data_IF_326037981081
#
_entry.id   IF_326037981081
#
_cell.length_a   1.000
_cell.length_b   1.000
_cell.length_c   1.000
_cell.angle_alpha   90.00
_cell.angle_beta   90.00
_cell.angle_gamma   90.00
#
_symmetry.space_group_name_H-M   'P 1'
#
loop_
_entity.id
_entity.type
_entity.pdbx_description
1 polymer ?
#
# COMPACT_ATOMS: atom_id res chain seq x y z
N UNK A 1 -33.49 -28.21 -92.05
CA UNK A 1 -32.22 -27.32 -92.01
C UNK A 1 -32.46 -26.77 -91.06
N UNK A 2 -32.11 -26.35 -90.06
CA UNK A 2 -32.14 -25.67 -88.75
C UNK A 2 -31.31 -26.21 -87.24
N UNK A 3 -30.60 -25.88 -87.29
CA UNK A 3 -29.54 -26.13 -86.46
C UNK A 3 -29.93 -25.54 -85.21
N UNK A 4 -29.87 -26.43 -83.75
CA UNK A 4 -30.22 -26.04 -82.65
C UNK A 4 -28.86 -26.26 -81.61
N UNK A 5 -28.73 -25.18 -81.32
CA UNK A 5 -27.51 -25.20 -80.46
C UNK A 5 -27.51 -25.21 -79.38
N UNK A 6 -27.59 -25.95 -78.45
CA UNK A 6 -27.94 -26.08 -77.46
C UNK A 6 -27.31 -25.47 -76.22
N UNK A 7 -27.60 -24.18 -75.29
CA UNK A 7 -27.08 -23.50 -74.41
C UNK A 7 -27.01 -24.53 -73.04
N UNK A 8 -25.37 -25.14 -72.54
CA UNK A 8 -25.34 -25.73 -71.62
C UNK A 8 -24.97 -24.44 -70.52
N UNK A 9 -26.47 -24.11 -69.66
CA UNK A 9 -25.68 -23.34 -68.29
C UNK A 9 -24.93 -24.55 -67.70
N UNK A 10 -23.79 -23.85 -67.05
CA UNK A 10 -22.74 -24.27 -66.16
C UNK A 10 -23.48 -23.27 -64.98
N UNK A 11 -23.74 -23.98 -64.34
CA UNK A 11 -24.18 -24.50 -62.28
C UNK A 11 -22.90 -23.97 -62.13
N UNK A 12 -22.28 -22.89 -61.59
CA UNK A 12 -21.24 -22.34 -60.65
C UNK A 12 -21.74 -22.87 -59.13
N UNK A 13 -21.65 -23.97 -58.59
CA UNK A 13 -21.99 -24.20 -57.01
C UNK A 13 -20.91 -23.30 -56.37
N UNK A 14 -21.21 -22.39 -55.41
CA UNK A 14 -20.56 -21.69 -55.12
C UNK A 14 -20.51 -22.58 -53.36
N UNK A 15 -19.25 -23.02 -53.36
CA UNK A 15 -19.20 -23.67 -52.25
C UNK A 15 -18.59 -22.44 -51.07
N UNK A 16 -19.59 -22.11 -50.66
CA UNK A 16 -19.10 -21.06 -49.35
C UNK A 16 -18.89 -21.93 -47.93
N UNK A 17 -17.85 -22.12 -47.94
CA UNK A 17 -16.74 -22.68 -46.86
C UNK A 17 -16.94 -21.98 -45.80
N UNK A 18 -18.16 -22.02 -44.74
CA UNK A 18 -18.44 -21.75 -43.61
C UNK A 18 -17.10 -21.54 -42.59
N UNK A 19 -16.16 -20.85 -42.72
CA UNK A 19 -15.21 -20.68 -41.38
C UNK A 19 -16.07 -20.72 -40.25
N UNK A 20 -16.29 -22.11 -39.59
CA UNK A 20 -16.41 -21.49 -38.19
C UNK A 20 -14.86 -21.23 -37.44
N UNK A 21 -14.85 -20.24 -36.84
CA UNK A 21 -13.61 -20.16 -36.33
C UNK A 21 -14.00 -20.33 -34.34
N UNK A 22 -12.95 -21.13 -33.87
CA UNK A 22 -13.70 -21.22 -33.12
C UNK A 22 -13.68 -20.14 -31.86
N UNK A 23 -14.69 -19.77 -31.58
CA UNK A 23 -15.61 -18.81 -30.47
C UNK A 23 -15.10 -19.13 -29.01
N UNK A 24 -13.64 -19.07 -28.89
CA UNK A 24 -13.74 -19.58 -27.84
C UNK A 24 -14.18 -18.33 -26.80
N UNK A 25 -15.16 -19.70 -26.25
CA UNK A 25 -15.87 -18.96 -24.99
C UNK A 25 -15.52 -18.76 -23.88
N UNK A 26 -15.14 -17.55 -23.60
CA UNK A 26 -15.06 -17.34 -22.05
C UNK A 26 -15.30 -17.31 -21.30
N UNK A 27 -15.07 -18.23 -20.19
CA UNK A 27 -14.95 -18.64 -19.06
C UNK A 27 -15.67 -17.87 -18.05
N UNK A 28 -16.99 -18.08 -17.76
CA UNK A 28 -17.67 -16.66 -16.95
C UNK A 28 -16.91 -17.89 -15.13
N UNK A 29 -16.48 -17.20 -14.65
CA UNK A 29 -15.91 -17.55 -13.28
C UNK A 29 -17.21 -16.57 -12.06
N UNK A 30 -17.22 -15.82 -12.36
CA UNK A 30 -18.03 -15.18 -11.19
C UNK A 30 -19.15 -13.74 -11.90
N UNK A 31 -19.92 -13.53 -11.10
CA UNK A 31 -21.06 -12.15 -11.37
C UNK A 31 -20.82 -11.47 -9.88
N UNK A 32 -20.89 -10.16 -10.47
CA UNK A 32 -20.55 -8.94 -8.81
C UNK A 32 -21.59 -8.29 -9.52
N UNK A 33 -22.79 -8.06 -9.03
CA UNK A 33 -23.63 -7.08 -9.19
C UNK A 33 -24.66 -6.81 -10.34
N UNK A 34 -24.54 -8.29 -10.79
CA UNK A 34 -24.50 -8.25 -12.55
C UNK A 34 -23.97 -8.22 -12.84
N UNK A 35 -22.82 -7.39 -13.27
CA UNK A 35 -21.22 -7.46 -14.28
C UNK A 35 -20.60 -9.07 -14.15
N UNK A 36 -20.17 -9.39 -15.21
CA UNK A 36 -19.61 -10.69 -15.23
C UNK A 36 -17.98 -10.19 -15.32
N UNK A 37 -17.62 -11.44 -14.56
CA UNK A 37 -15.71 -11.59 -14.55
C UNK A 37 -15.67 -13.08 -15.04
N UNK A 38 -14.55 -12.88 -15.70
CA UNK A 38 -14.15 -13.98 -16.62
C UNK A 38 -12.74 -14.43 -15.94
N UNK A 39 -12.45 -15.79 -16.68
CA UNK A 39 -11.16 -16.45 -16.58
C UNK A 39 -9.77 -15.16 -17.24
N UNK A 40 -10.35 -14.44 -18.37
CA UNK A 40 -9.70 -13.87 -19.02
C UNK A 40 -9.42 -12.81 -18.39
N UNK A 41 -10.20 -12.38 -17.55
CA UNK A 41 -10.32 -10.61 -16.62
C UNK A 41 -9.36 -11.10 -15.62
N UNK A 42 -9.36 -12.24 -14.75
CA UNK A 42 -8.69 -12.91 -13.87
C UNK A 42 -6.63 -13.06 -14.16
N UNK A 43 -7.02 -13.55 -15.39
CA UNK A 43 -5.44 -13.31 -16.03
C UNK A 43 -4.93 -11.91 -16.51
N UNK A 44 -5.43 -10.64 -16.84
CA UNK A 44 -4.91 -9.63 -16.90
C UNK A 44 -4.86 -9.19 -15.52
N UNK A 45 -5.64 -8.97 -14.83
CA UNK A 45 -5.45 -8.69 -13.24
C UNK A 45 -4.26 -9.61 -12.56
N UNK A 46 -3.93 -10.82 -12.96
CA UNK A 46 -2.78 -11.14 -12.30
C UNK A 46 -1.46 -11.01 -12.80
N UNK A 47 -1.51 -10.40 -14.19
CA UNK A 47 -0.53 -9.65 -14.74
C UNK A 47 -0.29 -8.73 -14.12
N UNK A 48 -1.18 -7.38 -14.33
CA UNK A 48 -1.47 -5.98 -13.57
C UNK A 48 -0.63 -6.30 -12.21
N UNK A 49 -1.22 -7.31 -11.65
CA UNK A 49 -0.21 -7.26 -10.02
C UNK A 49 1.25 -7.50 -10.29
N UNK A 50 2.14 -8.71 -11.02
CA UNK A 50 3.21 -8.78 -11.11
C UNK A 50 3.68 -7.52 -11.71
N UNK A 51 3.05 -6.49 -12.39
CA UNK A 51 4.29 -5.40 -12.69
C UNK A 51 4.25 -4.61 -11.69
N UNK A 52 3.15 -4.61 -10.96
CA UNK A 52 3.28 -3.94 -9.38
C UNK A 52 4.39 -4.53 -8.44
N UNK A 53 4.84 -5.63 -9.16
CA UNK A 53 5.19 -6.26 -7.82
C UNK A 53 4.85 -6.81 -6.37
N UNK A 54 3.26 -7.49 -6.95
CA UNK A 54 2.33 -8.08 -5.71
C UNK A 54 2.25 -9.57 -6.39
N UNK A 55 3.31 -10.28 -5.86
CA UNK A 55 3.03 -11.61 -5.82
C UNK A 55 2.59 -12.59 -4.96
N UNK A 56 1.37 -13.12 -4.75
CA UNK A 56 1.21 -14.30 -3.95
C UNK A 56 0.83 -15.30 -4.72
N UNK A 57 1.29 -16.39 -3.55
CA UNK A 57 1.03 -18.03 -3.27
C UNK A 57 -0.37 -18.25 -4.46
N UNK A 58 -1.44 -17.46 -4.03
CA UNK A 58 -2.58 -17.94 -4.76
C UNK A 58 -2.65 -15.83 -5.52
N UNK A 59 -2.25 -16.22 -6.58
CA UNK A 59 -2.92 -15.14 -6.92
C UNK A 59 -3.90 -14.70 -7.65
N UNK A 60 -4.34 -15.78 -8.80
CA UNK A 60 -5.74 -15.60 -9.08
C UNK A 60 -6.82 -15.65 -8.39
N UNK A 61 -6.94 -15.94 -7.09
CA UNK A 61 -7.80 -15.98 -6.20
C UNK A 61 -7.70 -14.49 -5.69
N UNK A 62 -6.55 -13.80 -5.47
CA UNK A 62 -6.18 -12.73 -5.15
C UNK A 62 -7.13 -11.69 -6.12
N UNK A 63 -6.61 -12.23 -7.52
CA UNK A 63 -6.64 -11.23 -8.42
C UNK A 63 -8.57 -11.31 -8.50
N UNK A 64 -9.27 -12.28 -8.56
CA UNK A 64 -10.70 -12.26 -7.91
C UNK A 64 -10.78 -11.19 -7.44
N UNK A 65 -10.21 -11.83 -6.11
CA UNK A 65 -11.15 -10.56 -4.70
C UNK A 65 -10.64 -8.95 -5.17
N UNK A 66 -9.79 -8.66 -5.67
CA UNK A 66 -9.49 -6.94 -6.20
C UNK A 66 -10.93 -6.66 -7.44
N UNK A 67 -11.16 -7.65 -7.99
CA UNK A 67 -11.86 -7.20 -9.45
C UNK A 67 -13.20 -7.31 -8.30
N UNK A 68 -14.00 -7.91 -7.80
CA UNK A 68 -14.94 -7.71 -6.66
C UNK A 68 -14.64 -6.58 -5.81
N UNK A 69 -14.12 -6.38 -5.74
CA UNK A 69 -13.41 -5.17 -4.74
C UNK A 69 -13.57 -4.22 -5.50
N UNK A 70 -13.23 -3.99 -6.68
CA UNK A 70 -13.12 -2.46 -8.09
C UNK A 70 -14.82 -2.54 -8.29
N UNK A 71 -15.14 -3.57 -8.61
CA UNK A 71 -16.85 -3.56 -8.57
C UNK A 71 -18.21 -3.21 -7.61
N UNK A 72 -17.83 -3.74 -6.60
CA UNK A 72 -18.31 -3.08 -5.47
C UNK A 72 -18.33 -1.80 -4.94
N UNK A 73 -16.85 -1.11 -5.17
CA UNK A 73 -16.32 0.25 -4.98
C UNK A 73 -16.92 1.10 -6.19
N UNK A 74 -17.11 1.03 -7.57
CA UNK A 74 -17.40 1.22 -8.62
C UNK A 74 -19.28 1.54 -8.10
N UNK A 75 -19.57 0.62 -7.85
CA UNK A 75 -21.31 0.34 -7.75
C UNK A 75 -21.54 1.26 -6.44
N UNK A 76 -20.97 1.15 -5.16
CA UNK A 76 -21.08 2.22 -4.05
C UNK A 76 -21.16 3.24 -4.69
N UNK A 77 -20.17 3.84 -4.92
CA UNK A 77 -19.71 5.85 -5.32
C UNK A 77 -20.33 5.87 -6.51
N UNK A 78 -21.29 4.89 -7.67
CA UNK A 78 -22.16 5.87 -8.53
C UNK A 78 -23.49 6.25 -7.91
N UNK A 79 -24.06 5.41 -6.32
CA UNK A 79 -25.31 5.47 -5.92
C UNK A 79 -25.06 7.25 -4.97
N UNK A 80 -23.50 7.65 -5.38
CA UNK A 80 -23.28 9.08 -4.88
C UNK A 80 -23.35 9.95 -5.78
N UNK A 81 -23.06 9.55 -7.35
CA UNK A 81 -23.15 10.56 -8.69
C UNK A 81 -21.15 10.54 -8.61
N UNK A 82 -20.52 9.57 -8.47
CA UNK A 82 -18.94 9.72 -8.17
C UNK A 82 -19.02 8.85 -9.56
N UNK A 83 -18.66 9.04 -10.47
CA UNK A 83 -18.87 7.66 -11.52
C UNK A 83 -17.58 8.37 -12.33
N UNK A 84 -15.92 8.57 -12.49
CA UNK A 84 -14.76 8.35 -13.14
C UNK A 84 -14.75 8.08 -14.09
N UNK A 85 -14.26 8.58 -15.17
CA UNK A 85 -14.03 8.34 -16.76
C UNK A 85 -13.22 7.63 -17.46
N UNK A 86 -13.03 7.12 -18.63
CA UNK A 86 -12.30 6.30 -19.04
C UNK A 86 -10.45 7.42 -19.30
N UNK A 87 -10.88 8.15 -19.42
CA UNK A 87 -9.96 9.19 -19.44
C UNK A 87 -9.41 9.94 -18.42
N UNK A 88 -10.17 9.95 -17.62
CA UNK A 88 -9.50 10.00 -16.23
C UNK A 88 -8.41 8.77 -15.59
N UNK A 89 -9.07 7.86 -15.84
CA UNK A 89 -8.35 6.21 -15.63
C UNK A 89 -6.71 5.97 -16.75
N UNK A 90 -7.31 6.64 -18.18
CA UNK A 90 -5.70 6.64 -19.15
C UNK A 90 -4.99 7.36 -18.83
N UNK A 91 -5.40 8.47 -18.42
CA UNK A 91 -4.32 9.60 -17.74
C UNK A 91 -3.65 9.17 -16.38
N UNK A 92 -4.18 8.13 -15.81
CA UNK A 92 -3.40 7.69 -14.19
C UNK A 92 -2.47 6.67 -14.80
N UNK A 93 -2.92 5.88 -15.71
CA UNK A 93 -2.52 4.70 -16.22
C UNK A 93 -0.99 5.24 -16.86
N UNK A 94 -1.12 6.29 -17.96
CA UNK A 94 -0.12 6.84 -18.43
C UNK A 94 1.24 6.95 -17.47
N UNK A 95 0.77 7.53 -16.33
CA UNK A 95 1.90 8.01 -15.35
C UNK A 95 2.35 6.66 -14.34
N UNK A 96 2.06 5.16 -14.27
CA UNK A 96 2.03 4.03 -13.63
C UNK A 96 3.46 3.61 -14.33
N UNK A 97 3.69 3.75 -15.80
CA UNK A 97 5.04 3.21 -16.21
C UNK A 97 4.31 1.81 -16.29
N UNK A 98 3.57 1.37 -16.41
CA UNK A 98 2.90 0.18 -17.52
C UNK A 98 3.96 -0.58 -19.05
N UNK A 99 4.02 -1.41 -19.10
CA UNK A 99 4.39 -1.91 -20.28
C UNK A 99 2.99 -2.19 -20.84
N UNK A 100 3.36 -1.89 -22.11
CA UNK A 100 2.39 -2.07 -23.26
C UNK A 100 1.13 -3.09 -22.85
N UNK A 101 -0.31 -2.85 -22.88
CA UNK A 101 -0.97 -3.40 -22.45
C UNK A 101 -1.65 -4.09 -23.88
N UNK A 102 -2.41 -5.14 -24.16
CA UNK A 102 -3.64 -5.37 -24.38
C UNK A 102 -4.68 -4.95 -24.07
N UNK A 103 -5.46 -5.01 -24.82
CA UNK A 103 -7.03 -4.32 -24.77
C UNK A 103 -7.79 -5.02 -23.76
N UNK A 104 -7.60 -6.31 -23.26
CA UNK A 104 -8.08 -6.42 -22.08
C UNK A 104 -7.60 -6.29 -20.65
N UNK A 105 -6.05 -6.20 -20.48
CA UNK A 105 -5.46 -5.81 -19.51
C UNK A 105 -6.23 -4.07 -19.32
N UNK A 106 -5.95 -3.52 -20.58
CA UNK A 106 -6.03 -2.12 -20.16
C UNK A 106 -7.36 -1.85 -19.85
N UNK A 107 -8.86 -2.61 -20.21
CA UNK A 107 -10.03 -2.41 -19.39
C UNK A 107 -9.63 -2.65 -17.78
N UNK A 108 -9.37 -3.80 -18.02
CA UNK A 108 -9.62 -4.12 -16.01
C UNK A 108 -8.17 -3.42 -15.56
N UNK A 109 -7.33 -2.88 -15.92
CA UNK A 109 -6.73 -1.35 -15.76
C UNK A 109 -7.15 -0.26 -15.09
N UNK A 110 -8.10 -0.01 -16.24
CA UNK A 110 -9.05 1.18 -16.49
C UNK A 110 -9.95 0.99 -15.27
N UNK A 111 -10.78 -0.12 -15.16
CA UNK A 111 -11.40 -0.05 -13.56
C UNK A 111 -11.15 -0.11 -12.79
N UNK A 112 -9.81 -0.77 -12.35
CA UNK A 112 -9.08 -0.97 -11.21
C UNK A 112 -8.67 0.68 -10.83
N UNK A 113 -8.27 1.63 -11.75
CA UNK A 113 -8.02 3.00 -11.79
C UNK A 113 -9.57 3.76 -11.10
N UNK A 114 -10.33 3.55 -11.92
CA UNK A 114 -11.82 4.32 -11.83
C UNK A 114 -12.24 3.52 -10.61
N UNK A 115 -12.17 2.80 -10.23
CA UNK A 115 -12.74 2.31 -8.80
C UNK A 115 -11.75 3.15 -7.47
N UNK A 116 -10.54 3.02 -7.89
CA UNK A 116 -9.63 3.57 -6.67
C UNK A 116 -9.72 5.10 -6.65
N UNK A 117 -10.38 5.88 -7.64
CA UNK A 117 -10.56 7.28 -7.87
C UNK A 117 -11.51 7.36 -6.79
N UNK A 118 -12.54 6.79 -7.82
CA UNK A 118 -13.98 6.66 -7.19
C UNK A 118 -13.99 6.73 -5.38
N UNK A 119 -13.50 5.38 -4.73
CA UNK A 119 -13.20 5.02 -3.72
C UNK A 119 -12.54 6.36 -2.53
N UNK A 120 -11.37 6.77 -3.09
CA UNK A 120 -10.46 7.93 -2.92
C UNK A 120 -11.61 9.55 -2.42
N UNK A 121 -12.50 9.83 -3.25
CA UNK A 121 -13.37 10.89 -3.69
C UNK A 121 -14.55 10.13 -2.63
N UNK A 122 -14.70 8.95 -2.26
CA UNK A 122 -16.06 8.38 -1.07
C UNK A 122 -15.32 8.90 0.59
N UNK A 123 -14.17 8.42 0.60
CA UNK A 123 -13.23 8.41 1.57
C UNK A 123 -13.11 9.81 2.05
N UNK A 124 -12.49 10.64 1.30
CA UNK A 124 -12.65 12.07 1.59
C UNK A 124 -14.08 12.94 1.72
N UNK A 125 -14.82 12.26 1.29
CA UNK A 125 -16.65 13.19 1.46
C UNK A 125 -17.00 12.32 2.84
N UNK A 126 -16.63 11.28 2.83
CA UNK A 126 -17.89 10.51 3.96
C UNK A 126 -16.87 9.90 5.08
N UNK A 127 -15.92 9.25 4.80
CA UNK A 127 -15.05 9.32 6.03
C UNK A 127 -13.86 9.77 6.69
N UNK A 128 -13.21 10.90 6.30
CA UNK A 128 -12.66 11.35 6.73
C UNK A 128 -13.00 12.50 7.60
N UNK A 129 -14.34 13.17 7.03
CA UNK A 129 -14.74 14.19 8.22
C UNK A 129 -15.56 13.61 9.31
N UNK A 130 -15.51 12.26 9.23
CA UNK A 130 -15.62 11.05 10.64
C UNK A 130 -14.84 11.00 11.44
N UNK A 131 -13.66 11.52 11.35
CA UNK A 131 -12.31 11.11 11.88
C UNK A 131 -11.68 11.56 13.12
N UNK A 132 -12.17 11.37 13.97
CA UNK A 132 -11.34 11.66 15.84
C UNK A 132 -10.25 11.08 15.85
N UNK A 133 -8.97 12.04 15.64
CA UNK A 133 -7.58 11.28 16.68
C UNK A 133 -7.43 11.98 17.74
N UNK A 134 -7.21 11.22 18.31
CA UNK A 134 -6.57 11.26 20.15
C UNK A 134 -5.55 11.86 20.26
N UNK A 135 -4.76 12.23 21.46
CA UNK A 135 -3.49 12.02 21.71
C UNK A 135 -2.69 10.97 21.57
N UNK A 136 -3.09 10.20 22.18
CA UNK A 136 -2.66 8.65 21.59
C UNK A 136 -2.44 8.56 20.33
N UNK A 137 -3.08 9.06 19.64
CA UNK A 137 -3.26 8.27 17.79
C UNK A 137 -1.83 9.10 17.22
N UNK A 138 -1.68 10.10 17.60
CA UNK A 138 -0.72 11.61 17.18
C UNK A 138 0.26 10.79 17.85
N UNK A 139 0.81 10.19 19.16
CA UNK A 139 1.50 10.03 19.96
C UNK A 139 2.46 8.76 18.95
N UNK A 140 1.65 7.65 18.24
CA UNK A 140 1.70 6.56 18.37
C UNK A 140 2.37 6.98 16.73
N UNK A 141 1.87 7.74 15.87
CA UNK A 141 2.08 7.99 14.44
C UNK A 141 3.58 9.00 14.89
N UNK A 142 3.64 9.46 16.01
CA UNK A 142 4.94 10.59 16.12
C UNK A 142 6.38 9.60 16.23
N UNK A 143 5.56 8.48 16.98
CA UNK A 143 6.58 7.39 17.41
C UNK A 143 7.52 6.76 16.67
N UNK A 144 6.14 6.42 15.08
CA UNK A 144 6.72 5.66 14.19
C UNK A 144 7.45 5.98 13.56
N UNK A 145 7.51 7.99 13.04
CA UNK A 145 8.01 8.59 12.25
C UNK A 145 9.55 8.56 12.95
N UNK A 146 9.39 8.62 14.36
CA UNK A 146 10.49 9.08 14.54
C UNK A 146 11.57 7.18 14.65
N UNK A 147 10.99 6.33 14.63
CA UNK A 147 12.01 5.26 14.14
C UNK A 147 11.89 4.92 13.03
N UNK A 148 10.99 5.16 11.80
CA UNK A 148 11.39 5.38 10.23
C UNK A 148 12.01 5.72 9.71
N UNK A 149 11.74 7.02 9.79
CA UNK A 149 12.37 8.31 9.29
C UNK A 149 13.32 9.35 9.61
N UNK A 150 13.20 9.23 11.30
CA UNK A 150 13.96 10.40 12.35
C UNK A 150 12.99 11.74 11.99
N UNK A 151 13.05 12.57 13.45
CA UNK A 151 12.20 13.40 13.47
C UNK A 151 13.14 14.66 13.28
N UNK A 152 12.81 15.97 13.10
CA UNK A 152 13.65 17.30 12.68
C UNK A 152 13.76 17.20 14.06
N UNK A 153 14.04 16.85 14.91
CA UNK A 153 14.76 17.16 16.59
C UNK A 153 15.96 16.73 16.73
N UNK A 154 17.28 17.84 17.25
CA UNK A 154 18.46 17.81 17.78
C UNK A 154 18.24 16.61 19.03
N UNK A 155 18.88 15.82 18.99
CA UNK A 155 19.52 15.02 20.07
C UNK A 155 20.95 15.00 20.58
N UNK A 156 20.93 15.21 21.99
CA UNK A 156 22.05 15.15 22.66
C UNK A 156 22.39 13.78 23.29
N UNK A 157 23.38 12.82 22.37
CA UNK A 157 23.18 11.60 22.48
C UNK A 157 25.09 11.22 23.22
N UNK A 158 24.90 10.25 24.72
CA UNK A 158 26.39 9.46 25.15
C UNK A 158 26.06 8.69 24.19
N UNK A 159 27.57 8.16 23.67
CA UNK A 159 27.42 6.68 23.03
C UNK A 159 29.11 6.06 23.85
N UNK A 160 28.80 4.68 24.11
CA UNK A 160 29.94 3.99 24.27
C UNK A 160 29.91 3.09 23.62
N UNK A 161 31.48 2.67 23.10
CA UNK A 161 31.66 1.29 21.60
C UNK A 161 32.17 0.48 22.70
N UNK A 162 32.04 -1.09 22.19
CA UNK A 162 32.69 -2.05 22.52
C UNK A 162 32.41 -2.05 23.93
N UNK A 163 30.88 -1.82 24.06
CA UNK A 163 30.72 -1.86 25.62
C UNK A 163 30.60 -3.63 26.47
N UNK A 164 31.29 -3.80 27.28
CA UNK A 164 31.21 -5.68 27.47
C UNK A 164 29.61 -6.09 28.32
N UNK A 165 29.44 -7.04 28.03
CA UNK A 165 28.47 -7.16 28.90
C UNK A 165 28.43 -7.17 30.19
N UNK A 166 29.43 -7.08 31.13
CA UNK A 166 29.83 -6.84 32.78
C UNK A 166 30.02 -5.40 32.59
N UNK A 167 29.98 -4.67 32.10
CA UNK A 167 30.48 -3.46 31.58
C UNK A 167 28.68 -2.85 31.99
N UNK A 168 27.78 -3.29 30.83
CA UNK A 168 26.55 -3.37 30.52
C UNK A 168 25.59 -2.89 31.62
N UNK A 169 25.94 -3.98 32.53
CA UNK A 169 24.91 -4.86 33.50
C UNK A 169 25.14 -3.65 34.63
N UNK A 170 26.22 -2.87 34.67
CA UNK A 170 26.81 -2.15 36.01
C UNK A 170 26.51 -0.69 35.56
N UNK A 171 26.16 -0.31 34.15
CA UNK A 171 25.82 1.12 33.65
C UNK A 171 24.35 1.54 34.74
N UNK A 172 24.38 2.43 35.54
CA UNK A 172 23.42 2.63 36.44
C UNK A 172 22.70 3.80 35.39
N UNK A 173 21.85 4.39 36.75
CA UNK A 173 21.08 5.85 35.75
C UNK A 173 21.59 7.10 36.32
N UNK A 174 22.47 7.84 35.50
CA UNK A 174 23.31 9.05 35.79
C UNK A 174 22.30 9.92 36.36
N UNK A 175 23.03 11.12 36.84
CA UNK A 175 21.79 12.14 37.17
C UNK A 175 22.29 13.31 36.14
N UNK A 176 23.22 13.52 35.10
CA UNK A 176 23.08 14.33 34.04
C UNK A 176 23.92 13.50 32.97
N UNK A 177 23.97 14.56 31.90
CA UNK A 177 24.77 13.74 30.81
C UNK A 177 26.84 13.63 31.31
N UNK A 178 27.00 14.71 32.26
CA UNK A 178 28.78 14.47 32.63
C UNK A 178 28.94 13.64 33.51
N UNK A 179 27.37 13.02 33.94
CA UNK A 179 27.98 12.08 35.31
C UNK A 179 27.63 10.69 34.28
N UNK A 180 26.89 10.74 33.54
CA UNK A 180 27.32 9.84 32.21
C UNK A 180 28.42 9.30 31.82
N UNK A 181 29.27 10.23 31.68
CA UNK A 181 31.08 10.20 30.90
C UNK A 181 31.69 9.67 31.87
N UNK A 182 31.88 10.32 33.46
CA UNK A 182 32.28 10.06 34.54
C UNK A 182 32.07 8.70 34.88
N UNK A 183 30.77 8.39 34.71
CA UNK A 183 30.68 6.54 35.09
C UNK A 183 31.22 5.55 33.53
N UNK A 184 30.96 5.91 32.91
CA UNK A 184 31.70 5.37 31.63
C UNK A 184 33.18 5.44 31.83
N UNK A 185 33.86 6.08 31.88
CA UNK A 185 35.40 6.73 32.23
C UNK A 185 35.88 5.51 33.54
N UNK A 186 34.79 5.78 34.45
CA UNK A 186 35.48 4.89 35.86
C UNK A 186 35.09 3.38 35.67
N UNK A 187 34.59 3.02 34.35
CA UNK A 187 34.32 0.90 33.90
C UNK A 187 35.44 0.88 32.31
N UNK A 188 36.50 2.18 32.51
CA UNK A 188 37.19 1.62 31.42
C UNK A 188 36.57 2.05 30.31
N UNK A 189 35.34 2.38 30.11
CA UNK A 189 34.50 3.05 28.91
C UNK A 189 35.47 4.41 28.09
N UNK A 190 35.67 4.60 26.71
CA UNK A 190 35.56 5.70 25.93
C UNK A 190 34.18 6.34 25.66
N UNK A 191 33.62 7.14 26.50
CA UNK A 191 32.62 7.77 26.11
C UNK A 191 32.86 9.11 24.80
N UNK A 192 31.53 8.98 23.97
CA UNK A 192 31.63 10.00 22.85
C UNK A 192 30.46 10.80 22.78
N UNK A 193 30.19 11.83 23.35
CA UNK A 193 29.31 13.04 23.43
C UNK A 193 29.21 13.29 22.08
N UNK A 194 28.25 13.47 21.27
CA UNK A 194 27.71 14.50 20.30
C UNK A 194 26.35 14.75 19.97
N UNK A 195 25.93 15.63 18.77
CA UNK A 195 24.55 16.60 18.84
C UNK A 195 24.36 16.17 17.51
N UNK A 196 23.19 15.33 16.99
CA UNK A 196 23.00 15.26 15.92
C UNK A 196 21.18 15.88 15.82
N UNK A 197 20.60 15.48 14.32
CA UNK A 197 19.45 15.37 14.46
C UNK A 197 18.98 14.23 13.86
N UNK A 198 17.98 14.31 14.18
CA UNK A 198 17.59 12.39 14.69
C UNK A 198 17.57 11.87 12.93
N UNK A 199 16.80 12.45 12.06
CA UNK A 199 17.09 11.55 11.26
C UNK A 199 18.45 12.02 10.32
N UNK A 200 19.50 12.49 11.16
CA UNK A 200 20.73 11.74 10.36
C UNK A 200 21.22 10.41 11.21
N UNK A 201 20.41 10.12 12.44
CA UNK A 201 20.93 8.77 13.01
C UNK A 201 21.15 7.90 11.21
N UNK A 202 21.36 6.60 12.49
CA UNK A 202 21.14 5.34 11.51
C UNK A 202 19.89 4.90 12.09
N UNK A 203 19.51 3.87 11.13
CA UNK A 203 17.78 3.14 11.35
C UNK A 203 18.02 2.62 12.72
N UNK A 204 19.17 1.65 13.32
CA UNK A 204 18.89 0.86 13.80
C UNK A 204 19.39 1.91 15.62
N UNK A 205 19.90 3.19 15.39
CA UNK A 205 20.16 4.33 16.62
C UNK A 205 19.06 4.84 16.97
N UNK A 206 17.93 4.96 15.53
CA UNK A 206 16.82 5.81 15.76
C UNK A 206 15.61 4.61 16.67
N UNK A 207 15.87 3.22 16.20
CA UNK A 207 15.14 2.56 16.84
C UNK A 207 15.09 2.45 18.20
N UNK A 208 16.41 2.55 18.93
CA UNK A 208 17.00 2.07 19.96
C UNK A 208 16.32 3.15 21.10
N UNK A 209 16.55 4.94 20.13
CA UNK A 209 16.68 5.66 21.26
C UNK A 209 14.89 6.42 21.12
N UNK A 210 14.38 5.80 20.12
CA UNK A 210 12.50 6.49 20.04
C UNK A 210 11.75 6.27 21.36
N UNK A 211 12.14 5.53 21.89
CA UNK A 211 10.77 5.43 23.41
C UNK A 211 12.09 5.43 24.39
N UNK A 212 13.26 5.72 23.92
CA UNK A 212 14.41 5.73 25.51
C UNK A 212 14.29 7.31 26.31
N UNK A 213 13.40 7.06 27.67
CA UNK A 213 13.59 7.77 28.60
C UNK A 213 14.85 9.00 28.27
N UNK A 214 15.27 10.35 28.76
CA UNK A 214 16.18 10.96 28.71
C UNK A 214 17.45 10.50 29.92
N UNK A 215 18.43 10.34 30.21
CA UNK A 215 19.22 9.69 31.16
C UNK A 215 19.24 8.44 31.04
N UNK A 216 18.79 7.55 30.33
CA UNK A 216 18.51 6.02 30.53
C UNK A 216 19.71 5.41 29.20
N UNK A 217 20.45 4.05 29.69
CA UNK A 217 21.33 3.71 28.61
C UNK A 217 20.16 2.58 27.70
N UNK A 218 20.67 2.78 26.33
CA UNK A 218 19.52 1.92 25.76
C UNK A 218 20.29 0.24 25.29
N UNK A 219 19.16 -0.26 25.02
CA UNK A 219 20.20 -1.70 24.80
C UNK A 219 21.70 -1.63 23.38
N UNK A 220 22.55 -2.91 23.58
CA UNK A 220 23.60 -2.23 22.84
C UNK A 220 23.08 -2.95 21.27
N UNK A 221 23.26 -1.76 20.78
CA UNK A 221 23.32 -2.15 19.03
C UNK A 221 24.69 -1.52 18.48
N UNK A 222 24.78 -2.37 17.74
CA UNK A 222 26.09 -2.23 16.89
C UNK A 222 27.49 -2.67 18.01
N UNK A 223 27.51 -3.05 18.85
CA UNK A 223 28.37 -3.28 19.82
C UNK A 223 28.39 -1.75 20.54
N UNK A 224 27.68 -0.46 20.42
CA UNK A 224 27.29 0.40 21.15
C UNK A 224 26.29 0.55 21.79
N UNK A 225 25.98 1.02 23.24
CA UNK A 225 25.32 1.96 24.14
C UNK A 225 24.99 3.25 23.58
N UNK A 226 23.98 3.75 24.00
CA UNK A 226 23.69 4.76 23.74
C UNK A 226 22.35 5.24 24.62
N UNK A 227 23.32 6.56 25.28
CA UNK A 227 22.04 7.13 26.61
C UNK A 227 21.74 8.96 26.08
N UNK A 228 20.57 8.71 25.75
CA UNK A 228 19.74 10.31 25.53
C UNK A 228 19.80 11.17 26.79
N UNK A 229 20.67 12.49 26.22
CA UNK A 229 20.90 13.57 27.37
C UNK A 229 19.81 14.19 27.03
N UNK A 230 19.71 14.73 26.60
CA UNK A 230 18.73 16.02 26.04
C UNK A 230 18.14 16.05 24.58
N UNK A 231 16.72 16.63 24.22
CA UNK A 231 16.38 16.59 22.63
C UNK A 231 15.59 18.28 23.00
N UNK A 232 15.96 18.80 21.50
CA UNK A 232 15.48 20.11 21.44
C UNK A 232 14.48 20.42 20.28
N UNK A 233 13.68 20.42 19.73
CA UNK A 233 12.94 20.74 18.86
C UNK A 233 13.42 21.47 17.90
N UNK A 234 13.59 21.73 17.09
CA UNK A 234 13.99 22.75 15.94
C UNK A 234 12.63 23.35 15.12
N UNK A 235 13.27 24.29 14.61
CA UNK A 235 12.10 25.25 13.82
C UNK A 235 11.21 24.25 13.11
N UNK A 236 11.63 23.41 12.08
CA UNK A 236 10.80 22.38 11.12
C UNK A 236 10.13 21.93 12.23
N UNK A 237 10.14 21.27 13.48
CA UNK A 237 9.55 20.77 14.40
C UNK A 237 7.67 20.77 14.38
N UNK A 238 7.69 22.36 14.81
CA UNK A 238 6.40 23.01 15.03
C UNK A 238 5.68 22.59 13.66
N UNK A 239 6.32 22.60 12.08
CA UNK A 239 5.35 22.46 10.99
C UNK A 239 5.11 21.13 11.10
N UNK A 240 5.52 19.79 11.79
CA UNK A 240 5.23 18.58 11.57
C UNK A 240 4.14 17.90 12.38
N UNK A 241 3.93 18.82 13.35
CA UNK A 241 2.50 18.41 13.87
C UNK A 241 1.30 18.52 12.83
N UNK A 242 1.10 19.33 12.15
CA UNK A 242 0.29 19.48 11.58
C UNK A 242 0.04 18.03 10.66
N UNK A 243 1.24 17.63 10.02
CA UNK A 243 1.73 16.82 9.47
C UNK A 243 1.63 15.13 10.01
N UNK A 244 1.81 15.19 11.43
CA UNK A 244 1.45 13.66 11.71
C UNK A 244 0.00 13.92 11.95
N UNK A 245 -0.39 14.64 12.66
CA UNK A 245 -1.95 14.87 12.64
C UNK A 245 -2.85 14.47 11.31
N UNK A 246 -2.37 14.96 10.37
CA UNK A 246 -2.64 14.45 8.80
C UNK A 246 -2.67 13.15 8.39
N UNK A 247 -1.73 12.58 8.81
CA UNK A 247 -1.09 11.31 9.13
C UNK A 247 -1.76 10.11 9.74
N UNK A 248 -2.13 10.59 10.53
CA UNK A 248 -3.14 10.05 11.79
C UNK A 248 -4.53 9.57 11.51
N UNK A 249 -4.82 10.54 10.83
CA UNK A 249 -6.41 10.78 10.40
C UNK A 249 -6.53 10.21 9.25
N UNK A 250 -5.70 10.06 8.22
CA UNK A 250 -5.53 9.23 6.72
C UNK A 250 -5.64 7.75 7.15
N UNK A 251 -4.88 7.38 8.17
CA UNK A 251 -4.52 6.23 8.78
C UNK A 251 -5.69 5.88 9.49
N UNK A 252 -6.44 6.05 10.48
CA UNK A 252 -7.73 5.96 10.93
C UNK A 252 -8.62 6.24 9.82
N UNK A 253 -8.74 7.12 9.31
CA UNK A 253 -9.51 7.00 7.67
C UNK A 253 -9.82 6.03 6.97
N UNK A 254 -8.60 5.31 6.24
CA UNK A 254 -8.30 4.15 5.69
C UNK A 254 -8.73 3.05 6.36
N UNK A 255 -8.50 2.91 7.70
CA UNK A 255 -8.74 1.42 8.21
C UNK A 255 -10.12 1.73 8.56
N UNK A 256 -11.04 2.57 8.89
CA UNK A 256 -12.57 2.81 8.78
C UNK A 256 -13.15 2.15 7.23
N UNK A 257 -12.58 2.69 6.28
CA UNK A 257 -12.65 2.55 4.94
C UNK A 257 -12.64 1.11 4.43
N UNK A 258 -11.50 0.65 4.58
CA UNK A 258 -11.60 -0.99 4.46
C UNK A 258 -12.55 -1.79 5.52
N UNK A 259 -13.16 -1.46 6.71
CA UNK A 259 -14.39 -1.83 7.30
C UNK A 259 -15.02 -1.68 6.62
N UNK A 260 -16.16 -0.20 6.14
CA UNK A 260 -16.92 -0.09 5.25
C UNK A 260 -16.81 -0.91 3.94
N UNK A 261 -15.51 -1.03 3.44
CA UNK A 261 -15.39 -2.07 1.82
C UNK A 261 -15.73 -3.62 2.15
N UNK A 262 -15.38 -3.48 3.54
CA UNK A 262 -15.88 -5.26 4.04
C UNK A 262 -17.35 -5.56 4.34
N UNK A 263 -18.29 -4.36 4.67
CA UNK A 263 -19.23 -4.57 4.89
C UNK A 263 -20.54 -4.13 3.55
N UNK A 264 -19.27 -3.74 2.53
CA UNK A 264 -20.48 -3.54 1.19
C UNK A 264 -20.26 -4.60 0.26
N UNK A 265 -19.09 -5.77 0.72
CA UNK A 265 -18.60 -6.61 -0.23
C UNK A 265 -19.73 -7.83 0.44
N UNK A 266 -19.79 -7.59 1.96
CA UNK A 266 -21.23 -8.67 2.45
C UNK A 266 -22.29 -8.50 1.61
N UNK A 267 -22.79 -7.15 1.00
CA UNK A 267 -23.66 -7.06 0.51
C UNK A 267 -24.02 -7.04 -0.73
N UNK A 268 -23.16 -7.13 -1.11
CA UNK A 268 -22.79 -7.60 -2.60
C UNK A 268 -23.40 -8.72 -3.13
N UNK A 269 -23.83 -8.65 -4.33
CA UNK A 269 -24.77 -10.14 -4.79
C UNK A 269 -23.38 -10.88 -5.39
N UNK A 270 -23.24 -11.47 -5.29
CA UNK A 270 -21.33 -12.19 -5.40
C UNK A 270 -22.05 -13.74 -6.04
N UNK A 271 -22.08 -14.01 -6.88
CA UNK A 271 -22.03 -15.36 -7.52
C UNK A 271 -20.72 -16.00 -8.23
N UNK A 272 -19.96 -17.14 -7.29
CA UNK A 272 -19.15 -17.44 -7.64
C UNK A 272 -19.38 -18.82 -8.65
N UNK A 273 -19.30 -18.78 -10.15
CA UNK A 273 -19.86 -20.05 -10.54
C UNK A 273 -18.63 -21.36 -10.95
N UNK A 274 -17.26 -20.53 -11.03
CA UNK A 274 -16.45 -21.71 -10.95
C UNK A 274 -16.02 -22.25 -9.49
N UNK A 275 -15.89 -23.83 -9.49
CA UNK A 275 -15.42 -24.15 -8.11
C UNK A 275 -14.06 -24.18 -7.87
N UNK A 276 -12.94 -23.77 -8.60
CA UNK A 276 -11.91 -23.30 -8.32
C UNK A 276 -11.60 -21.93 -7.28
N UNK A 277 -12.49 -20.92 -7.03
CA UNK A 277 -12.96 -19.57 -6.37
C UNK A 277 -13.72 -20.00 -5.58
N UNK A 278 -14.38 -21.04 -5.32
CA UNK A 278 -15.16 -21.08 -4.09
C UNK A 278 -14.62 -21.66 -2.31
N UNK A 279 -14.91 -20.62 -1.51
CA UNK A 279 -14.33 -20.73 -0.54
C UNK A 279 -14.82 -21.62 0.55
#
# INVERSE_FOLDING_TARGET
>A
MGDNGGKMKKIIIAFIALFCLPVYATTVVATVNGRTVTDDDITARVKLMSYQGKVSTDNRRVALQNIIDDAVKLNYASNFGINPTDKEADNELKNMGLPALTENEKNIARDAVRANIAWQIIVARTVLPMVEVNDGDIAAEKADLARTRGLPIEVTLVRLIDVPQSIYEKLTTPKNCDDAIKMAENFGGAPQKFTALQYELSPEVRDVIADLPNLRWSKPVNSSVFLVCNTKNTKEYGKLDKIIKQNAEYKQAMTMAEQQLKQLRRRAVVVIKDQRYKL
#
